data_IF_791194033395
#
_entry.id   IF_791194033395
#
_cell.length_a   1.000
_cell.length_b   1.000
_cell.length_c   1.000
_cell.angle_alpha   90.00
_cell.angle_beta   90.00
_cell.angle_gamma   90.00
#
_symmetry.space_group_name_H-M   'P 1'
#
loop_
_entity.id
_entity.type
_entity.pdbx_description
1 polymer ?
#
# COMPACT_ATOMS: atom_id res chain seq x y z
N UNK A 1 -28.90 9.79 -31.84
CA UNK A 1 -28.04 8.90 -31.13
C UNK A 1 -27.68 7.18 -31.51
N UNK A 2 -27.33 7.27 -32.64
CA UNK A 2 -26.32 6.18 -33.68
C UNK A 2 -25.51 5.39 -32.33
N UNK A 3 -25.13 5.85 -31.13
CA UNK A 3 -23.87 5.53 -30.44
C UNK A 3 -24.87 4.41 -28.98
N UNK A 4 -25.95 5.38 -28.40
CA UNK A 4 -26.77 4.30 -27.58
C UNK A 4 -26.82 3.40 -27.48
N UNK A 5 -27.50 2.97 -28.77
CA UNK A 5 -27.89 1.49 -28.94
C UNK A 5 -27.09 0.49 -29.44
N UNK A 6 -25.41 0.88 -28.83
CA UNK A 6 -24.24 -0.01 -29.57
C UNK A 6 -23.74 -0.45 -27.83
N UNK A 7 -24.14 0.72 -26.81
CA UNK A 7 -23.56 0.57 -25.46
C UNK A 7 -24.97 -0.62 -24.49
N UNK A 8 -24.59 -1.48 -24.12
CA UNK A 8 -24.88 -2.72 -23.84
C UNK A 8 -25.06 -2.64 -22.31
N UNK A 9 -24.07 -2.59 -21.68
CA UNK A 9 -23.87 -2.10 -20.19
C UNK A 9 -22.71 -1.29 -19.78
N UNK A 10 -23.25 -0.28 -19.02
CA UNK A 10 -21.72 0.75 -18.40
C UNK A 10 -21.01 -0.17 -16.98
N UNK A 11 -19.98 0.10 -16.81
CA UNK A 11 -19.61 -0.55 -15.54
C UNK A 11 -19.16 1.08 -15.10
N UNK A 12 -19.76 0.88 -13.54
CA UNK A 12 -19.08 1.92 -12.47
C UNK A 12 -18.45 1.85 -11.52
N UNK A 13 -17.60 2.60 -11.24
CA UNK A 13 -17.18 2.44 -9.95
C UNK A 13 -18.51 2.80 -8.53
N UNK A 14 -18.29 1.86 -7.76
CA UNK A 14 -19.32 2.01 -6.41
C UNK A 14 -19.58 3.19 -5.88
N UNK A 15 -18.76 4.50 -6.07
CA UNK A 15 -18.87 6.02 -5.67
C UNK A 15 -20.77 6.44 -5.99
N UNK A 16 -21.26 6.88 -4.67
CA UNK A 16 -22.19 6.98 -4.21
C UNK A 16 -22.62 8.56 -5.38
N UNK A 17 -21.60 8.96 -5.82
CA UNK A 17 -22.24 9.91 -6.99
C UNK A 17 -22.10 9.45 -8.11
N UNK A 18 -21.47 8.29 -8.59
CA UNK A 18 -21.35 7.82 -10.10
C UNK A 18 -22.60 7.10 -10.60
N UNK A 19 -23.35 7.82 -11.27
CA UNK A 19 -24.22 7.56 -11.85
C UNK A 19 -24.29 6.73 -13.33
N UNK A 20 -24.95 5.88 -13.64
CA UNK A 20 -24.83 5.71 -15.11
C UNK A 20 -26.04 6.60 -16.68
N UNK A 21 -26.43 7.86 -15.88
CA UNK A 21 -27.70 8.19 -16.57
C UNK A 21 -28.57 6.80 -17.07
N UNK A 22 -29.11 7.01 -18.34
CA UNK A 22 -30.25 5.85 -18.62
C UNK A 22 -29.61 4.60 -19.42
N UNK A 23 -28.28 3.95 -18.91
CA UNK A 23 -28.06 2.64 -18.91
C UNK A 23 -28.07 1.91 -18.27
N UNK A 24 -28.22 0.68 -18.38
CA UNK A 24 -28.19 -0.37 -17.75
C UNK A 24 -26.96 -0.31 -16.97
N UNK A 25 -26.84 -0.86 -15.71
CA UNK A 25 -25.05 -1.17 -15.54
C UNK A 25 -24.90 -1.71 -14.05
N UNK A 26 -23.52 -2.10 -14.27
CA UNK A 26 -23.39 -2.99 -12.73
C UNK A 26 -21.89 -2.40 -12.16
N UNK A 27 -21.80 -2.69 -11.14
CA UNK A 27 -20.83 -2.20 -10.21
C UNK A 27 -19.66 -2.53 -10.62
N UNK A 28 -18.02 -1.97 -10.27
CA UNK A 28 -16.70 -2.39 -10.27
C UNK A 28 -16.46 -3.18 -9.46
N UNK A 29 -16.31 -5.09 -9.86
CA UNK A 29 -15.78 -6.06 -8.97
C UNK A 29 -14.47 -5.40 -8.45
N UNK A 30 -13.51 -4.73 -9.03
CA UNK A 30 -12.79 -4.03 -8.03
C UNK A 30 -12.36 -3.07 -7.32
N UNK A 31 -13.26 -2.55 -7.38
CA UNK A 31 -14.35 -1.71 -6.36
C UNK A 31 -14.63 -1.87 -5.28
N UNK A 32 -15.54 -2.85 -5.63
CA UNK A 32 -16.22 -3.85 -4.64
C UNK A 32 -15.36 -4.19 -3.91
N UNK A 33 -14.19 -5.06 -4.19
CA UNK A 33 -13.11 -5.70 -3.54
C UNK A 33 -12.50 -4.87 -2.85
N UNK A 34 -11.88 -3.45 -3.26
CA UNK A 34 -11.32 -2.33 -2.49
C UNK A 34 -12.32 -1.72 -1.01
N UNK A 35 -13.75 -1.76 -0.99
CA UNK A 35 -14.64 -1.79 -0.53
C UNK A 35 -14.36 -2.59 0.91
N UNK A 36 -14.98 -3.83 0.53
CA UNK A 36 -14.87 -5.04 1.34
C UNK A 36 -13.53 -5.30 2.07
N UNK A 37 -12.29 -4.76 1.48
CA UNK A 37 -11.26 -4.68 2.01
C UNK A 37 -10.54 -3.36 3.09
N UNK A 38 -11.66 -2.46 2.69
CA UNK A 38 -11.62 -1.30 3.37
C UNK A 38 -12.15 -1.39 4.74
N UNK A 39 -13.34 -2.15 4.55
CA UNK A 39 -14.34 -2.11 5.61
C UNK A 39 -13.93 -3.55 7.01
N UNK A 40 -13.46 -4.34 6.78
CA UNK A 40 -13.17 -5.88 6.97
C UNK A 40 -11.24 -5.97 7.64
N UNK A 41 -10.59 -5.55 6.85
CA UNK A 41 -9.16 -5.68 7.06
C UNK A 41 -9.09 -4.06 7.55
N UNK A 42 -8.89 -3.15 7.09
CA UNK A 42 -8.58 -1.60 7.49
C UNK A 42 -9.11 -0.85 8.27
N UNK A 43 -9.88 -1.31 8.93
CA UNK A 43 -10.96 -0.59 9.93
C UNK A 43 -10.59 -1.31 10.84
N UNK A 44 -9.74 -2.34 11.27
CA UNK A 44 -9.07 -3.40 12.27
C UNK A 44 -8.08 -2.31 13.00
N UNK A 45 -8.36 -2.13 13.94
CA UNK A 45 -7.00 -1.23 14.79
C UNK A 45 -5.98 -1.71 14.49
N UNK A 46 -5.74 -2.92 15.09
CA UNK A 46 -4.73 -3.35 15.05
C UNK A 46 -3.68 -3.48 13.53
N UNK A 47 -4.24 -3.68 12.27
CA UNK A 47 -4.19 -3.36 11.05
C UNK A 47 -3.57 -2.49 10.81
N UNK A 48 -4.17 -0.74 11.04
CA UNK A 48 -4.21 0.15 11.21
C UNK A 48 -2.87 0.47 11.76
N UNK A 49 -3.03 0.11 13.05
CA UNK A 49 -1.95 0.56 13.48
C UNK A 49 -0.36 -0.21 13.09
N UNK A 50 -0.20 -1.42 12.63
CA UNK A 50 0.67 -1.91 11.82
C UNK A 50 1.14 -0.87 10.52
N UNK A 51 -0.01 -0.79 9.75
CA UNK A 51 -0.16 -0.50 8.36
C UNK A 51 0.55 1.63 8.74
N UNK A 52 0.52 2.08 9.70
CA UNK A 52 1.23 3.10 10.24
C UNK A 52 2.25 3.15 10.54
N UNK A 53 2.64 2.35 11.13
CA UNK A 53 4.26 1.35 11.83
C UNK A 53 5.14 1.47 10.58
N UNK A 54 4.39 0.70 8.92
CA UNK A 54 5.59 0.27 8.24
C UNK A 54 5.20 1.51 7.35
N UNK A 55 4.71 2.75 7.69
CA UNK A 55 5.12 3.77 6.98
C UNK A 55 5.86 5.10 7.18
N UNK A 56 5.73 4.72 8.49
CA UNK A 56 6.98 5.16 9.69
C UNK A 56 8.40 4.94 8.89
N UNK A 57 8.59 3.46 9.12
CA UNK A 57 9.85 2.64 8.62
C UNK A 57 9.94 2.99 7.17
N UNK A 58 9.30 3.00 6.18
CA UNK A 58 9.25 3.44 4.90
C UNK A 58 9.66 5.11 4.83
N UNK A 59 9.12 5.99 5.39
CA UNK A 59 9.31 7.76 5.32
C UNK A 59 10.51 7.50 6.26
N UNK A 60 11.40 6.83 6.83
CA UNK A 60 12.69 6.82 7.12
C UNK A 60 13.48 7.04 5.91
N UNK A 61 12.75 5.45 5.24
CA UNK A 61 14.29 5.44 3.80
C UNK A 61 13.88 6.43 3.14
N UNK A 62 12.90 6.64 3.07
CA UNK A 62 12.88 7.36 1.98
C UNK A 62 13.11 9.12 2.07
N UNK A 63 13.50 9.33 2.95
CA UNK A 63 14.20 10.66 3.25
C UNK A 63 15.66 10.89 3.10
N UNK A 64 16.21 9.84 3.04
CA UNK A 64 17.32 9.21 3.73
C UNK A 64 18.02 9.08 2.88
N UNK A 65 18.98 9.14 2.12
CA UNK A 65 19.98 8.41 0.35
C UNK A 65 20.79 7.71 1.10
N UNK A 66 21.53 8.21 2.73
CA UNK A 66 22.31 7.22 3.49
C UNK A 66 22.05 6.31 3.59
N UNK A 67 20.09 6.18 4.11
CA UNK A 67 20.02 4.97 4.93
C UNK A 67 19.57 3.66 3.88
N UNK A 68 18.95 4.33 2.53
CA UNK A 68 19.17 3.63 0.95
C UNK A 68 20.32 2.86 0.86
N UNK A 69 21.28 3.25 0.85
CA UNK A 69 23.06 3.03 0.55
C UNK A 69 23.24 1.92 1.32
N UNK A 70 22.53 2.09 2.77
CA UNK A 70 22.75 0.94 3.87
C UNK A 70 21.94 0.12 3.36
N UNK A 71 20.93 0.25 3.29
CA UNK A 71 19.57 -0.68 2.95
C UNK A 71 20.30 -1.95 2.18
N UNK A 72 20.90 -1.15 0.90
CA UNK A 72 21.42 -1.94 -0.57
C UNK A 72 23.09 -2.95 -0.05
N UNK A 73 23.89 -2.14 1.11
CA UNK A 73 24.54 -3.01 1.50
C UNK A 73 24.09 -4.18 2.32
N UNK A 74 23.13 -4.28 3.08
CA UNK A 74 22.63 -5.34 4.01
C UNK A 74 21.73 -6.17 2.56
N UNK A 75 21.27 -5.59 1.94
CA UNK A 75 20.77 -6.79 0.86
C UNK A 75 21.66 -8.23 0.42
N UNK A 76 22.68 -7.86 -0.41
CA UNK A 76 23.29 -8.33 -0.89
C UNK A 76 24.12 -9.28 0.18
N UNK A 77 25.00 -9.07 1.05
CA UNK A 77 25.11 -10.41 2.35
C UNK A 77 24.08 -11.36 2.35
N UNK A 78 22.56 -10.50 2.39
CA UNK A 78 21.65 -11.23 3.16
C UNK A 78 20.51 -12.19 2.02
N UNK A 79 21.84 -12.13 0.79
CA UNK A 79 20.75 -12.95 -0.78
C UNK A 79 19.75 -12.00 -0.95
N UNK A 80 19.40 -10.90 -0.68
CA UNK A 80 18.10 -10.46 -0.57
C UNK A 80 18.40 -9.68 -2.09
N UNK A 81 17.09 -9.65 -3.06
CA UNK A 81 16.97 -8.76 -4.09
C UNK A 81 17.02 -7.17 -3.96
N UNK A 82 18.00 -6.79 -4.75
CA UNK A 82 18.22 -5.20 -4.34
C UNK A 82 17.12 -3.79 -4.23
N UNK A 83 16.00 -4.62 -4.04
CA UNK A 83 14.37 -3.82 -4.27
C UNK A 83 14.95 -2.51 -3.62
N UNK A 84 14.46 -1.41 -4.09
CA UNK A 84 13.82 -0.55 -2.93
C UNK A 84 12.59 -0.58 -2.06
N UNK A 85 12.31 -0.08 -1.50
CA UNK A 85 11.00 0.38 -0.42
C UNK A 85 10.10 0.94 -1.23
N UNK A 86 9.08 0.38 -0.78
CA UNK A 86 7.93 1.19 -1.92
C UNK A 86 6.58 1.89 -0.69
N UNK A 87 6.13 3.01 -1.12
CA UNK A 87 5.14 3.58 -0.30
C UNK A 87 3.80 3.17 -0.94
N UNK A 88 2.75 2.99 0.15
CA UNK A 88 1.22 2.55 -0.52
C UNK A 88 0.73 3.96 -0.51
N UNK A 89 -0.34 4.23 -1.51
CA UNK A 89 -1.40 4.97 -1.59
C UNK A 89 -2.80 4.28 -1.18
N UNK A 90 -3.12 5.29 0.30
CA UNK A 90 -4.09 4.99 0.97
C UNK A 90 -5.44 4.68 0.79
N UNK A 91 -5.67 4.95 -0.46
CA UNK A 91 -6.91 4.96 -1.30
C UNK A 91 -6.93 3.59 -1.97
N UNK A 92 -6.39 2.57 -1.91
CA UNK A 92 -5.72 1.81 -2.86
C UNK A 92 -5.23 0.29 -2.32
N UNK A 93 -6.11 -0.55 -1.86
CA UNK A 93 -5.69 -1.82 -0.97
C UNK A 93 -4.66 -2.83 -1.88
N UNK A 94 -4.36 -2.68 -2.61
CA UNK A 94 -3.13 -3.27 -3.17
C UNK A 94 -1.47 -2.51 -3.31
N UNK A 95 -1.75 -1.18 -3.15
CA UNK A 95 -0.60 -0.73 -3.15
C UNK A 95 0.00 -1.24 -1.46
N UNK A 96 -1.15 -1.05 -0.58
CA UNK A 96 -0.87 -1.78 0.84
C UNK A 96 -0.07 -2.91 0.85
N UNK A 97 -0.79 -3.81 0.25
CA UNK A 97 -0.21 -4.88 -0.14
C UNK A 97 0.87 -5.10 -0.45
N UNK A 98 1.13 -4.51 -1.63
CA UNK A 98 2.76 -4.81 -2.51
C UNK A 98 3.42 -4.20 -1.07
N UNK A 99 3.00 -2.84 -1.01
CA UNK A 99 4.42 -2.38 0.62
C UNK A 99 4.59 -3.45 1.50
N UNK A 100 3.39 -4.08 1.93
CA UNK A 100 4.01 -5.07 2.99
C UNK A 100 4.80 -6.07 2.36
N UNK A 101 4.37 -7.16 1.25
CA UNK A 101 5.34 -7.46 0.90
C UNK A 101 6.78 -7.22 0.20
N UNK A 102 6.78 -5.90 0.27
CA UNK A 102 8.13 -5.49 -0.41
C UNK A 102 9.09 -5.13 1.17
N UNK A 103 8.15 -4.75 2.53
CA UNK A 103 9.18 -4.86 3.86
C UNK A 103 9.48 -6.13 4.55
N UNK A 104 8.46 -7.26 4.07
CA UNK A 104 8.49 -8.68 4.78
C UNK A 104 9.55 -9.20 3.73
N UNK A 105 9.91 -8.83 2.64
CA UNK A 105 10.79 -9.59 1.97
C UNK A 105 12.41 -8.72 2.48
N UNK A 106 12.13 -7.49 2.45
CA UNK A 106 13.45 -6.87 3.02
C UNK A 106 13.93 -6.68 4.66
N UNK A 107 12.69 -7.13 4.95
CA UNK A 107 12.82 -7.38 6.30
C UNK A 107 14.41 -7.70 7.26
N UNK A 108 15.32 -8.36 6.56
CA UNK A 108 16.88 -8.74 7.27
C UNK A 108 17.36 -7.74 7.06
N UNK A 109 17.59 -7.05 5.84
CA UNK A 109 18.02 -6.43 5.46
C UNK A 109 17.64 -4.86 6.51
N UNK A 110 16.55 -4.23 6.63
CA UNK A 110 16.07 -3.50 7.57
C UNK A 110 16.39 -3.68 8.91
N UNK A 111 16.50 -4.79 9.24
CA UNK A 111 17.13 -5.01 11.13
C UNK A 111 18.10 -5.35 11.04
N UNK A 112 19.24 -5.49 9.86
CA UNK A 112 20.65 -5.36 10.18
C UNK A 112 20.56 -3.59 10.65
N UNK A 113 20.20 -2.45 9.06
CA UNK A 113 20.31 -1.44 9.46
C UNK A 113 20.24 -0.90 10.58
N UNK A 114 18.93 -1.30 11.47
CA UNK A 114 18.34 -0.86 13.17
C UNK A 114 19.46 -0.93 13.81
N UNK A 115 19.97 -2.76 13.56
CA UNK A 115 20.91 -2.81 14.61
C UNK A 115 22.32 -2.20 14.57
N UNK A 116 22.46 -1.64 13.67
CA UNK A 116 24.23 -1.07 13.48
C UNK A 116 23.90 0.61 13.20
N UNK A 117 22.87 0.82 12.54
CA UNK A 117 22.74 2.34 13.19
C UNK A 117 22.22 3.12 13.68
N UNK A 118 21.62 2.44 14.72
CA UNK A 118 20.26 2.67 15.53
C UNK A 118 19.04 2.41 15.14
N UNK A 119 18.13 2.11 16.33
CA UNK A 119 16.37 2.03 15.86
C UNK A 119 16.36 3.01 15.26
N UNK A 120 14.56 3.03 14.25
CA UNK A 120 14.02 4.17 13.39
C UNK A 120 12.96 4.45 14.52
N UNK A 121 12.47 4.99 14.94
CA UNK A 121 11.78 6.13 15.70
C UNK A 121 10.40 5.50 15.22
N UNK A 122 10.28 4.13 15.37
CA UNK A 122 8.48 3.40 15.43
C UNK A 122 7.54 4.49 16.48
N UNK A 123 7.74 4.84 17.17
CA UNK A 123 7.36 5.13 18.55
C UNK A 123 5.88 6.31 18.12
N UNK A 124 4.58 5.09 18.41
CA UNK A 124 3.43 5.55 18.28
C UNK A 124 3.17 7.15 19.11
N UNK A 125 3.36 7.78 18.55
CA UNK A 125 2.68 9.53 19.09
C UNK A 125 1.07 8.70 19.56
N UNK A 126 1.03 8.63 20.88
CA UNK A 126 -0.45 8.47 21.13
C UNK A 126 -0.56 10.00 21.43
N UNK A 127 -1.59 10.21 20.28
CA UNK A 127 -2.09 11.35 19.94
C UNK A 127 -3.13 12.10 19.25
#
# INVERSE_FOLDING_TARGET
NVIENKIHMAIRDNAANMGAGNFTSLGCAAHTLQLVINDSIFKDEEITILIKNCRKILSHFKKSEQANRYLNQFQEPSGLPKHALIQDVETRWNSTYLKMERLFEQKVAINLYMAERGGIDVSTVEE
#
